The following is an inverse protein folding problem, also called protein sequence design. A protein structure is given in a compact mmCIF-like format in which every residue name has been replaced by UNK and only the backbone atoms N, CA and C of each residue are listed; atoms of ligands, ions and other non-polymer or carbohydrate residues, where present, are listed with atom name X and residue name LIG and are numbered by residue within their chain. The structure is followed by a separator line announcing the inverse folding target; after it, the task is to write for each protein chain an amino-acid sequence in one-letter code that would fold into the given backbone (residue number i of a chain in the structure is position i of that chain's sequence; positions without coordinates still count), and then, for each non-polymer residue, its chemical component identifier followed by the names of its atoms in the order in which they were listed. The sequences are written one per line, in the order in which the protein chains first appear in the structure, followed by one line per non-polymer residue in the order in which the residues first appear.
data_IF_452100213648
#
_entry.id   IF_452100213648
#
_cell.length_a   1.000
_cell.length_b   1.000
_cell.length_c   1.000
_cell.angle_alpha   90.00
_cell.angle_beta   90.00
_cell.angle_gamma   90.00
#
_symmetry.space_group_name_H-M   'P 1'
#
loop_
_entity.id
_entity.type
_entity.pdbx_description
1 polymer ?
#
# COMPACT_ATOMS: atom_id res chain seq x y z
N UNK A 1 55.93 -20.36 -6.55
CA UNK A 1 55.06 -18.78 -7.10
C UNK A 1 53.76 -19.44 -6.44
N UNK A 2 52.88 -18.66 -5.42
CA UNK A 2 51.45 -18.82 -4.96
C UNK A 2 50.80 -18.40 -5.84
N UNK A 3 50.17 -18.75 -6.12
CA UNK A 3 48.69 -19.21 -6.96
C UNK A 3 47.88 -18.17 -6.27
N UNK A 4 47.88 -16.83 -6.87
CA UNK A 4 46.92 -15.78 -6.11
C UNK A 4 45.70 -15.81 -7.23
N UNK A 5 44.78 -16.69 -6.65
CA UNK A 5 43.81 -16.86 -7.50
C UNK A 5 43.16 -15.69 -8.18
N UNK A 6 42.65 -15.49 -9.25
CA UNK A 6 41.94 -14.36 -10.15
C UNK A 6 41.24 -13.95 -9.40
N UNK A 7 40.72 -12.51 -9.50
CA UNK A 7 39.78 -11.98 -9.11
C UNK A 7 38.58 -12.07 -10.64
N UNK A 8 36.88 -12.67 -9.48
CA UNK A 8 35.85 -13.03 -10.22
C UNK A 8 34.72 -12.04 -10.71
N UNK A 9 33.99 -12.05 -11.03
CA UNK A 9 32.77 -11.24 -11.68
C UNK A 9 32.06 -10.72 -10.69
N UNK A 10 32.28 -12.10 -9.25
CA UNK A 10 31.35 -11.92 -8.27
C UNK A 10 31.96 -11.23 -7.01
N UNK A 11 33.26 -11.04 -7.27
CA UNK A 11 34.32 -10.45 -6.16
C UNK A 11 33.70 -8.94 -6.55
N UNK A 12 33.79 -8.34 -7.64
CA UNK A 12 33.93 -7.36 -7.74
C UNK A 12 32.54 -6.83 -7.16
N UNK A 13 31.36 -7.60 -7.54
CA UNK A 13 29.86 -7.27 -7.03
C UNK A 13 29.87 -6.22 -5.54
N UNK A 14 30.94 -6.67 -4.98
CA UNK A 14 31.06 -5.76 -3.73
C UNK A 14 31.21 -4.40 -3.59
N UNK A 15 31.80 -4.07 -4.58
CA UNK A 15 31.56 -2.89 -5.29
C UNK A 15 30.46 -2.10 -6.21
N UNK A 16 29.29 -2.67 -6.00
CA UNK A 16 27.53 -2.59 -6.08
C UNK A 16 27.35 -1.11 -5.48
N UNK A 17 27.85 -0.93 -4.17
CA UNK A 17 27.57 0.26 -3.21
C UNK A 17 28.52 1.31 -3.16
N UNK A 18 29.17 1.46 -4.29
CA UNK A 18 29.69 2.50 -4.60
C UNK A 18 29.40 3.63 -5.53
N UNK A 19 28.39 4.77 -4.57
CA UNK A 19 27.67 6.21 -5.70
C UNK A 19 29.40 6.99 -5.71
N UNK A 20 30.05 6.89 -4.64
CA UNK A 20 31.26 8.19 -5.18
C UNK A 20 32.41 7.74 -5.09
N UNK A 21 33.30 8.08 -5.87
CA UNK A 21 34.93 8.02 -6.32
C UNK A 21 35.62 9.33 -6.18
N UNK A 22 36.93 9.26 -4.99
CA UNK A 22 36.95 10.62 -4.96
C UNK A 22 38.56 11.16 -6.17
N UNK A 23 38.97 9.87 -6.60
CA UNK A 23 40.12 10.31 -7.19
C UNK A 23 40.05 9.95 -8.34
N UNK A 24 40.15 8.56 -8.94
CA UNK A 24 39.94 8.30 -10.44
C UNK A 24 39.85 6.62 -10.50
N UNK A 25 39.32 6.57 -11.61
CA UNK A 25 38.43 5.00 -11.92
C UNK A 25 39.54 4.55 -13.32
N UNK A 26 40.34 3.48 -13.33
CA UNK A 26 40.90 3.09 -14.12
C UNK A 26 40.69 1.72 -14.28
N UNK A 27 39.46 1.04 -15.40
CA UNK A 27 39.14 -0.15 -15.89
C UNK A 27 40.26 -0.66 -17.12
N UNK A 28 41.01 -1.62 -16.98
CA UNK A 28 41.71 -2.64 -17.91
C UNK A 28 41.49 -3.91 -17.61
N UNK A 29 41.20 -4.53 -18.04
CA UNK A 29 41.41 -5.97 -18.17
C UNK A 29 41.13 -7.01 -19.70
N UNK A 30 41.64 -6.27 -20.88
CA UNK A 30 41.74 -6.82 -21.55
C UNK A 30 40.35 -8.00 -22.25
N UNK A 31 40.23 -9.52 -22.29
CA UNK A 31 39.48 -9.99 -22.78
C UNK A 31 38.68 -10.44 -21.54
N UNK A 32 38.82 -10.48 -20.47
CA UNK A 32 38.39 -10.58 -18.79
C UNK A 32 37.08 -10.27 -18.48
N UNK A 33 37.29 -9.06 -19.30
CA UNK A 33 35.89 -7.95 -18.54
C UNK A 33 34.97 -8.10 -19.66
N UNK A 34 33.28 -8.45 -19.34
CA UNK A 34 32.11 -8.33 -20.16
C UNK A 34 31.10 -7.29 -19.83
N UNK A 35 31.31 -6.51 -18.62
CA UNK A 35 30.51 -5.47 -18.18
C UNK A 35 31.25 -4.63 -17.17
N UNK A 36 30.74 -3.54 -16.78
CA UNK A 36 31.44 -2.73 -15.65
C UNK A 36 30.10 -2.36 -14.72
N UNK A 37 28.94 -3.31 -14.77
CA UNK A 37 27.98 -2.98 -14.17
C UNK A 37 28.29 -3.35 -12.24
N UNK A 38 29.13 -3.64 -11.96
CA UNK A 38 29.51 -3.80 -10.75
C UNK A 38 29.68 -2.55 -10.29
N UNK A 39 29.45 -1.37 -11.17
CA UNK A 39 29.93 -0.40 -10.67
C UNK A 39 28.18 0.59 -10.85
N UNK A 40 27.29 -0.14 -10.95
CA UNK A 40 25.96 0.07 -11.35
C UNK A 40 25.55 1.20 -10.69
N UNK A 41 25.33 1.52 -9.11
CA UNK A 41 25.12 2.83 -8.57
C UNK A 41 26.31 4.30 -8.58
N UNK A 42 27.01 4.07 -9.49
CA UNK A 42 28.52 5.18 -9.66
C UNK A 42 27.78 6.19 -10.21
N UNK A 43 27.57 7.38 -8.70
CA UNK A 43 26.98 8.16 -9.51
C UNK A 43 28.43 9.95 -9.72
N UNK A 44 29.14 9.68 -8.86
CA UNK A 44 30.44 10.79 -9.08
C UNK A 44 31.44 10.32 -9.02
N UNK A 45 32.45 10.77 -10.02
CA UNK A 45 33.84 10.87 -10.25
C UNK A 45 34.43 12.22 -9.49
N UNK A 46 34.91 12.22 -8.35
CA UNK A 46 35.06 13.92 -7.74
C UNK A 46 36.84 14.21 -9.12
N UNK A 47 37.28 13.20 -8.84
CA UNK A 47 38.86 13.43 -10.07
C UNK A 47 39.78 14.52 -9.37
N UNK A 48 39.96 14.14 -7.93
CA UNK A 48 41.02 15.18 -7.37
C UNK A 48 42.25 14.44 -7.63
N UNK A 49 42.27 13.38 -8.36
CA UNK A 49 43.69 13.30 -8.91
C UNK A 49 43.45 12.24 -10.31
N UNK A 50 44.22 12.65 -11.10
CA UNK A 50 44.36 11.85 -12.66
C UNK A 50 44.71 10.52 -12.27
N UNK A 51 44.28 9.52 -13.13
CA UNK A 51 44.79 8.15 -13.01
C UNK A 51 46.09 8.15 -14.00
N UNK A 52 47.43 7.26 -13.08
CA UNK A 52 48.37 7.40 -13.36
C UNK A 52 48.70 6.89 -15.13
N UNK A 53 49.52 7.27 -15.70
CA UNK A 53 49.69 6.81 -17.28
C UNK A 53 48.39 7.27 -17.91
N UNK A 54 47.55 8.58 -17.87
CA UNK A 54 46.44 9.21 -18.37
C UNK A 54 46.19 10.11 -17.95
N UNK A 55 46.80 11.51 -19.05
CA UNK A 55 47.26 12.73 -19.12
C UNK A 55 45.95 13.30 -18.73
N UNK A 56 45.36 13.49 -17.50
CA UNK A 56 44.13 14.29 -17.22
C UNK A 56 42.83 13.52 -16.95
N UNK A 57 42.81 11.71 -17.35
CA UNK A 57 41.93 11.27 -17.35
C UNK A 57 41.39 10.54 -15.57
N UNK A 58 40.51 11.08 -15.75
CA UNK A 58 39.73 10.59 -14.15
C UNK A 58 38.90 9.32 -14.23
N UNK A 59 38.09 9.04 -15.13
CA UNK A 59 37.39 8.09 -15.73
C UNK A 59 37.90 7.57 -17.21
N UNK A 60 38.63 6.58 -16.43
CA UNK A 60 39.04 5.89 -17.87
C UNK A 60 38.88 4.24 -18.03
N UNK A 61 38.01 3.90 -19.13
CA UNK A 61 37.58 2.49 -19.53
C UNK A 61 38.54 2.32 -20.85
N UNK A 62 39.46 1.61 -21.01
CA UNK A 62 40.31 1.51 -21.96
C UNK A 62 40.82 0.18 -22.33
N UNK A 63 40.86 -0.45 -23.67
CA UNK A 63 41.66 -1.53 -23.70
C UNK A 63 41.03 -2.97 -23.58
N UNK A 64 39.48 -3.13 -23.00
CA UNK A 64 39.02 -4.03 -22.62
C UNK A 64 38.07 -4.86 -24.30
N UNK A 65 38.34 -6.00 -24.54
CA UNK A 65 38.45 -6.38 -26.08
C UNK A 65 36.80 -7.31 -25.77
N UNK A 66 36.54 -7.93 -24.99
CA UNK A 66 35.60 -8.32 -24.65
C UNK A 66 34.28 -7.60 -24.32
N UNK A 67 34.74 -6.10 -23.80
CA UNK A 67 33.97 -5.41 -23.13
C UNK A 67 32.91 -4.85 -24.07
N UNK A 68 31.54 -5.08 -23.79
CA UNK A 68 30.09 -4.73 -24.59
C UNK A 68 29.06 -4.03 -23.81
N UNK A 69 28.86 -3.93 -22.57
CA UNK A 69 28.21 -3.06 -21.63
C UNK A 69 29.19 -2.16 -20.68
N UNK A 70 28.82 -1.18 -20.63
CA UNK A 70 29.10 -0.24 -19.40
C UNK A 70 28.62 -0.84 -18.33
N UNK A 71 27.51 -0.73 -18.22
CA UNK A 71 26.11 -0.60 -17.09
C UNK A 71 26.23 -0.11 -15.91
N UNK A 72 26.59 1.75 -16.36
CA UNK A 72 26.59 2.23 -15.17
C UNK A 72 25.67 3.83 -15.34
N UNK A 73 24.28 3.42 -15.59
CA UNK A 73 23.62 4.08 -15.86
C UNK A 73 22.81 5.47 -14.86
N UNK A 74 23.70 5.29 -13.37
CA UNK A 74 23.66 6.68 -12.41
C UNK A 74 24.55 7.00 -13.19
N UNK A 75 25.92 7.28 -13.52
CA UNK A 75 27.07 8.28 -13.27
C UNK A 75 26.45 9.57 -14.15
N UNK A 76 26.40 10.64 -13.34
CA UNK A 76 25.73 11.53 -13.39
C UNK A 76 26.74 12.81 -13.72
N UNK A 77 27.73 12.76 -12.77
CA UNK A 77 29.21 14.02 -13.21
C UNK A 77 30.11 13.07 -12.64
N UNK A 78 32.00 13.89 -13.69
CA UNK A 78 32.80 13.77 -13.03
C UNK A 78 33.30 15.27 -12.44
N UNK A 79 33.74 15.46 -11.64
CA UNK A 79 34.05 16.61 -10.85
C UNK A 79 35.03 17.57 -11.49
N UNK A 80 36.09 16.73 -12.13
CA UNK A 80 37.50 17.34 -12.23
C UNK A 80 38.26 16.03 -13.36
N UNK A 81 38.53 16.32 -14.49
CA UNK A 81 39.60 15.60 -15.52
C UNK A 81 38.42 15.55 -16.47
N UNK A 82 39.22 14.70 -17.33
CA UNK A 82 38.56 14.15 -18.31
C UNK A 82 37.89 12.68 -18.23
N UNK A 83 37.32 12.01 -19.44
CA UNK A 83 36.42 10.98 -19.92
C UNK A 83 37.33 10.43 -20.78
N UNK A 84 37.87 9.61 -20.51
CA UNK A 84 38.06 8.35 -21.91
C UNK A 84 37.67 6.74 -21.71
N UNK A 85 37.09 6.66 -22.89
CA UNK A 85 36.51 5.10 -22.90
C UNK A 85 36.74 5.01 -24.86
N UNK A 86 37.79 4.43 -24.79
CA UNK A 86 38.24 3.66 -25.87
C UNK A 86 38.94 2.34 -26.25
N UNK A 87 39.14 1.78 -27.39
CA UNK A 87 39.55 0.53 -27.21
C UNK A 87 38.95 -0.74 -26.87
N UNK A 88 37.70 -0.30 -26.89
CA UNK A 88 37.06 -1.66 -26.23
C UNK A 88 35.83 -2.07 -27.92
N UNK A 89 36.71 -2.79 -28.25
CA UNK A 89 36.10 -2.81 -29.73
C UNK A 89 34.39 -3.65 -30.36
N UNK A 90 34.16 -4.07 -28.99
CA UNK A 90 32.06 -5.00 -28.82
C UNK A 90 31.59 -3.75 -28.48
N UNK A 91 32.20 -2.75 -27.34
CA UNK A 91 31.19 -1.91 -26.66
C UNK A 91 30.72 -1.14 -27.62
N UNK A 92 28.87 -0.69 -27.35
CA UNK A 92 28.23 -0.27 -28.26
C UNK A 92 27.27 0.75 -27.17
N UNK A 93 26.95 1.91 -27.63
CA UNK A 93 26.20 2.65 -27.51
C UNK A 93 26.49 3.77 -26.44
N UNK A 94 28.08 4.32 -26.10
CA UNK A 94 28.44 5.23 -25.54
C UNK A 94 29.14 6.14 -26.32
N UNK A 95 29.16 5.99 -27.85
CA UNK A 95 29.04 6.64 -29.05
C UNK A 95 28.47 7.70 -29.04
N UNK A 96 27.27 7.90 -28.57
CA UNK A 96 26.05 9.22 -28.29
C UNK A 96 25.97 9.57 -27.37
N UNK A 97 26.80 9.77 -25.93
CA UNK A 97 26.50 9.81 -24.62
C UNK A 97 27.06 11.26 -25.02
N UNK A 98 26.49 12.15 -23.93
CA UNK A 98 26.67 13.99 -23.82
C UNK A 98 28.03 14.37 -22.87
N UNK A 99 29.42 13.24 -23.22
CA UNK A 99 30.23 13.11 -22.47
C UNK A 99 30.87 14.76 -21.79
N UNK A 100 31.19 15.22 -22.81
CA UNK A 100 31.54 16.72 -23.08
C UNK A 100 30.98 17.95 -22.53
N UNK A 101 29.54 17.62 -23.05
CA UNK A 101 28.14 18.64 -22.90
C UNK A 101 27.54 18.63 -21.09
N UNK A 102 27.53 17.56 -20.28
CA UNK A 102 26.84 17.23 -19.26
C UNK A 102 27.65 16.52 -18.07
N UNK A 103 28.34 15.44 -18.16
CA UNK A 103 29.29 14.52 -17.49
C UNK A 103 30.39 14.92 -17.00
N UNK A 104 31.08 15.24 -18.15
CA UNK A 104 32.86 15.90 -17.35
C UNK A 104 33.02 17.54 -18.04
N UNK A 105 34.07 18.09 -17.33
CA UNK A 105 33.89 19.69 -17.66
C UNK A 105 35.32 19.90 -18.26
N UNK A 106 36.10 18.71 -18.65
CA UNK A 106 37.11 18.54 -19.87
C UNK A 106 36.97 18.07 -20.81
N UNK A 107 37.19 18.35 -21.82
CA UNK A 107 37.32 17.40 -23.19
C UNK A 107 37.88 16.02 -23.53
N UNK A 108 36.53 15.29 -23.23
CA UNK A 108 36.28 14.14 -22.93
C UNK A 108 36.88 13.37 -24.48
N UNK A 109 37.01 11.77 -24.44
CA UNK A 109 37.47 11.32 -25.70
C UNK A 109 36.78 9.89 -25.37
N UNK A 110 36.04 9.63 -26.79
CA UNK A 110 35.39 7.94 -26.76
C UNK A 110 35.57 8.16 -28.51
N UNK A 111 36.49 6.78 -28.62
CA UNK A 111 36.91 6.62 -29.67
C UNK A 111 37.18 4.79 -29.64
N UNK A 112 37.19 4.35 -30.85
CA UNK A 112 38.25 2.97 -31.16
C UNK A 112 37.19 2.17 -30.11
N UNK A 113 35.29 1.89 -29.68
CA UNK A 113 35.03 1.39 -29.82
C UNK A 113 34.06 0.42 -30.73
N UNK A 114 32.90 -0.17 -30.43
CA UNK A 114 32.20 -0.65 -31.81
C UNK A 114 31.71 0.15 -32.74
N UNK A 115 31.81 0.11 -33.84
CA UNK A 115 31.21 1.00 -34.66
C UNK A 115 29.61 1.08 -34.88
N UNK A 116 29.39 2.58 -34.85
CA UNK A 116 27.91 2.99 -34.86
C UNK A 116 27.33 2.83 -36.15
N UNK A 117 27.33 2.27 -36.99
CA UNK A 117 26.26 1.44 -37.94
C UNK A 117 26.04 0.10 -37.99
N UNK A 118 27.49 -0.90 -37.42
CA UNK A 118 26.96 -2.13 -36.29
C UNK A 118 26.12 -1.85 -35.10
N UNK A 119 26.51 -1.17 -34.38
CA UNK A 119 25.45 -0.63 -33.02
C UNK A 119 24.33 -0.59 -33.70
N UNK A 120 23.68 0.50 -34.24
CA UNK A 120 22.59 1.16 -35.03
C UNK A 120 21.83 -0.30 -35.37
N UNK A 121 22.55 -0.54 -36.54
CA UNK A 121 21.59 -2.24 -37.10
C UNK A 121 21.39 -2.94 -36.41
N UNK A 122 22.01 -3.28 -34.99
CA UNK A 122 21.27 -4.70 -34.18
C UNK A 122 20.48 -3.74 -33.04
N UNK A 123 20.25 -2.43 -33.19
CA UNK A 123 19.43 -1.57 -32.35
C UNK A 123 20.02 -1.77 -30.84
N UNK A 124 21.16 -1.42 -30.53
CA UNK A 124 21.77 -1.43 -29.41
C UNK A 124 21.13 -1.10 -28.16
N UNK A 125 20.72 0.33 -28.14
CA UNK A 125 19.97 0.75 -26.87
C UNK A 125 18.66 0.62 -27.35
N UNK A 126 17.77 0.62 -25.81
CA UNK A 126 16.62 0.31 -26.19
C UNK A 126 15.94 1.21 -26.36
N UNK A 127 14.31 0.57 -27.00
CA UNK A 127 13.46 1.36 -28.21
C UNK A 127 13.23 2.95 -27.12
N UNK A 128 13.06 2.65 -26.01
CA UNK A 128 12.68 3.88 -24.87
C UNK A 128 12.98 4.87 -24.37
N UNK A 129 14.83 4.56 -25.03
CA UNK A 129 15.61 5.60 -24.68
C UNK A 129 15.64 6.92 -26.25
N UNK A 130 16.23 8.18 -25.40
CA UNK A 130 16.45 9.07 -26.71
C UNK A 130 17.89 8.29 -27.47
N UNK A 131 17.49 7.85 -28.93
CA UNK A 131 18.13 7.05 -29.64
C UNK A 131 19.17 8.34 -29.96
N UNK A 132 19.38 9.61 -29.52
CA UNK A 132 19.95 10.76 -30.05
C UNK A 132 21.28 11.00 -29.14
N UNK A 133 21.00 10.04 -27.41
CA UNK A 133 21.76 10.59 -26.44
C UNK A 133 22.55 9.32 -26.27
N UNK A 134 22.31 7.99 -27.34
CA UNK A 134 23.26 7.13 -26.78
C UNK A 134 22.54 6.03 -25.16
N UNK A 135 23.08 5.58 -24.61
CA UNK A 135 23.14 4.30 -23.23
C UNK A 135 23.95 3.57 -23.19
N UNK A 136 24.08 2.89 -21.74
CA UNK A 136 25.10 2.71 -20.89
C UNK A 136 25.00 1.39 -20.61
N UNK A 137 23.78 0.34 -21.81
CA UNK A 137 23.94 -0.64 -21.80
C UNK A 137 21.97 -1.36 -22.62
N UNK A 138 21.93 -2.41 -22.48
CA UNK A 138 20.73 -3.10 -22.91
C UNK A 138 19.48 -2.74 -21.98
N UNK A 139 18.37 -2.54 -22.44
CA UNK A 139 17.02 -2.76 -21.86
C UNK A 139 16.57 -1.12 -21.35
N UNK A 140 15.38 -0.81 -20.65
CA UNK A 140 15.29 0.48 -20.82
C UNK A 140 15.42 1.20 -19.26
N UNK A 141 16.02 -0.09 -18.62
CA UNK A 141 16.66 1.15 -17.32
C UNK A 141 18.28 1.45 -17.79
N UNK A 142 18.68 1.59 -18.75
CA UNK A 142 20.43 1.85 -19.24
C UNK A 142 20.40 2.59 -20.34
N UNK A 143 19.11 3.69 -20.38
CA UNK A 143 19.15 4.59 -21.24
C UNK A 143 20.40 6.08 -20.30
N UNK A 144 20.67 6.53 -21.68
CA UNK A 144 21.10 8.19 -20.70
C UNK A 144 20.25 8.98 -20.26
N UNK A 145 19.38 9.10 -21.11
CA UNK A 145 17.69 10.13 -21.23
C UNK A 145 16.60 9.06 -21.82
N UNK A 146 15.31 9.18 -21.14
CA UNK A 146 14.17 8.53 -21.50
C UNK A 146 13.70 9.46 -23.01
N UNK A 147 13.17 9.00 -24.06
CA UNK A 147 12.62 9.19 -25.12
C UNK A 147 11.14 9.58 -24.58
N UNK A 148 10.59 9.26 -24.03
CA UNK A 148 9.08 10.31 -23.25
C UNK A 148 9.09 10.20 -21.81
N UNK A 149 8.74 8.93 -21.33
CA UNK A 149 8.89 8.99 -19.57
C UNK A 149 9.81 7.98 -19.09
N UNK A 150 9.83 8.70 -17.68
CA UNK A 150 10.49 7.74 -16.78
C UNK A 150 10.12 7.19 -15.45
N UNK A 151 9.81 5.80 -15.54
CA UNK A 151 9.21 5.26 -14.08
C UNK A 151 10.55 4.32 -13.33
N UNK A 152 10.55 4.88 -12.25
CA UNK A 152 11.51 5.22 -11.08
C UNK A 152 13.48 5.31 -12.48
N UNK A 153 14.06 3.70 -12.22
CA UNK A 153 14.85 3.87 -13.13
C UNK A 153 14.96 3.49 -14.61
N UNK A 154 13.59 3.12 -14.86
CA UNK A 154 13.53 2.84 -15.96
C UNK A 154 12.52 3.73 -17.46
N UNK A 155 13.17 3.59 -18.78
CA UNK A 155 12.46 4.63 -19.65
C UNK A 155 10.93 3.86 -19.95
N UNK A 156 10.03 4.44 -20.06
CA UNK A 156 8.55 3.96 -21.00
C UNK A 156 7.88 5.06 -21.76
N UNK A 157 6.88 4.12 -22.35
CA UNK A 157 6.76 5.14 -23.86
C UNK A 157 5.80 5.60 -23.47
N UNK A 158 4.77 5.61 -22.69
CA UNK A 158 3.38 5.55 -22.15
C UNK A 158 3.12 5.39 -21.00
N UNK A 159 2.48 7.23 -20.21
CA UNK A 159 1.96 7.04 -18.73
C UNK A 159 0.80 7.33 -18.58
N UNK A 160 0.08 5.89 -18.62
CA UNK A 160 -1.73 5.96 -18.61
C UNK A 160 -2.02 5.00 -17.25
N UNK A 161 -3.14 5.74 -17.11
CA UNK A 161 -3.85 5.27 -16.05
C UNK A 161 -4.61 4.48 -16.08
N UNK A 162 -4.95 3.63 -17.00
CA UNK A 162 -4.96 2.19 -17.49
C UNK A 162 -4.19 1.11 -17.15
N UNK A 163 -2.91 1.17 -17.10
CA UNK A 163 -1.60 0.51 -16.47
C UNK A 163 -0.95 0.87 -14.99
N UNK A 164 -1.93 1.30 -13.99
CA UNK A 164 -2.15 2.06 -12.81
C UNK A 164 -1.00 2.80 -12.57
N UNK A 165 -0.53 3.68 -13.65
CA UNK A 165 0.18 4.81 -13.72
C UNK A 165 -0.29 5.81 -13.48
N UNK A 166 0.34 6.98 -13.21
CA UNK A 166 -0.02 8.26 -13.10
C UNK A 166 1.05 8.84 -13.51
N UNK A 167 1.15 10.53 -14.14
CA UNK A 167 1.98 11.58 -14.17
C UNK A 167 2.10 12.30 -12.71
N UNK A 168 3.62 11.45 -12.61
CA UNK A 168 4.06 11.97 -11.25
C UNK A 168 4.56 13.94 -11.49
N UNK A 169 5.50 14.03 -12.60
CA UNK A 169 6.14 15.40 -12.95
C UNK A 169 6.11 15.54 -14.48
N UNK A 170 6.69 16.82 -15.11
CA UNK A 170 6.93 16.32 -16.57
C UNK A 170 8.26 15.31 -16.72
N UNK A 171 7.64 14.37 -17.52
CA UNK A 171 8.38 13.11 -18.50
C UNK A 171 8.35 12.02 -16.98
N UNK A 172 7.74 12.30 -15.98
CA UNK A 172 7.86 11.59 -14.82
C UNK A 172 6.46 10.70 -14.74
N UNK A 173 6.75 9.51 -14.67
CA UNK A 173 5.28 8.64 -13.99
C UNK A 173 5.87 7.83 -12.92
N UNK A 174 4.79 7.37 -12.17
CA UNK A 174 4.85 6.79 -10.92
C UNK A 174 3.77 5.55 -10.47
N UNK A 175 3.79 4.61 -10.02
CA UNK A 175 2.36 3.74 -9.38
C UNK A 175 1.45 4.03 -8.90
N UNK A 176 0.03 4.09 -9.13
CA UNK A 176 -1.05 4.19 -8.66
C UNK A 176 -0.85 3.61 -7.14
N UNK A 177 -1.44 3.99 -6.04
CA UNK A 177 -1.69 3.33 -4.62
C UNK A 177 -2.16 1.46 -5.32
N UNK A 178 -1.72 0.43 -4.53
CA UNK A 178 -1.96 -0.67 -4.75
C UNK A 178 -3.83 -1.32 -4.67
N UNK A 179 -4.17 -0.21 -4.15
CA UNK A 179 -5.84 -0.49 -4.12
C UNK A 179 -6.73 0.39 -5.02
N UNK A 180 -5.50 0.77 -6.09
CA UNK A 180 -6.14 1.71 -7.28
C UNK A 180 -6.14 0.62 -8.44
N UNK A 181 -7.42 0.68 -9.29
CA UNK A 181 -7.29 0.20 -10.85
C UNK A 181 -6.47 1.18 -11.38
N UNK A 182 -7.09 2.54 -11.17
CA UNK A 182 -6.80 3.76 -12.36
C UNK A 182 -6.93 4.76 -10.97
N UNK A 183 -5.59 5.68 -10.85
CA UNK A 183 -5.48 6.84 -10.62
C UNK A 183 -4.86 8.03 -11.27
N UNK A 184 -5.47 9.24 -10.59
CA UNK A 184 -4.43 10.61 -10.93
C UNK A 184 -3.48 11.13 -9.94
N UNK A 185 -3.22 10.65 -9.13
CA UNK A 185 -1.86 10.67 -8.33
C UNK A 185 -1.71 9.88 -7.12
N UNK A 186 -0.51 10.14 -6.48
CA UNK A 186 0.05 9.01 -5.14
C UNK A 186 -1.26 8.75 -4.47
N UNK A 187 -1.28 7.44 -3.62
CA UNK A 187 -1.89 6.75 -2.16
C UNK A 187 -4.06 6.99 -2.59
N UNK A 188 -4.20 6.35 -1.70
CA UNK A 188 -5.54 5.40 -2.06
C UNK A 188 -6.53 6.50 -2.61
N UNK A 189 -6.18 8.03 -1.85
CA UNK A 189 -7.67 9.14 -2.00
C UNK A 189 -7.34 9.40 -3.93
N UNK A 190 -6.13 8.92 -4.31
CA UNK A 190 -6.29 9.70 -5.33
C UNK A 190 -6.52 8.49 -6.86
N UNK A 191 -7.60 7.52 -6.17
CA UNK A 191 -7.67 6.06 -7.29
C UNK A 191 -9.30 7.12 -7.92
N UNK A 192 -8.92 6.59 -9.70
CA UNK A 192 -10.34 7.17 -9.71
C UNK A 192 -11.37 5.64 -10.38
N UNK A 193 -10.58 5.10 -9.67
CA UNK A 193 -11.60 3.17 -9.57
C UNK A 193 -10.64 2.83 -8.58
N UNK A 194 -11.22 2.05 -7.35
CA UNK A 194 -11.23 1.51 -6.22
C UNK A 194 -10.74 -0.16 -7.06
N UNK A 195 -10.20 -1.04 -6.88
CA UNK A 195 -9.68 -2.37 -6.80
C UNK A 195 -10.82 -2.90 -6.05
N UNK A 196 -10.53 -3.05 -5.03
CA UNK A 196 -11.75 -3.45 -3.87
C UNK A 196 -12.81 -2.37 -3.64
N UNK A 197 -13.32 -1.68 -2.55
CA UNK A 197 -14.37 -0.88 -1.84
C UNK A 197 -13.88 0.39 -1.73
N UNK A 198 -14.22 1.41 -1.66
CA UNK A 198 -14.57 2.92 -1.31
C UNK A 198 -14.92 3.15 -0.08
N UNK A 199 -14.58 3.99 1.19
CA UNK A 199 -14.52 4.27 2.28
C UNK A 199 -14.22 5.93 2.51
N UNK A 200 -15.08 6.53 2.53
CA UNK A 200 -14.93 8.22 2.52
C UNK A 200 -13.83 8.92 1.45
N UNK A 201 -13.97 8.18 0.16
CA UNK A 201 -13.26 8.68 -0.91
C UNK A 201 -11.88 7.82 -1.11
N UNK A 202 -11.36 7.01 -0.30
CA UNK A 202 -10.54 6.06 -0.29
C UNK A 202 -10.50 4.75 -0.60
N UNK A 203 -9.37 4.00 -1.40
CA UNK A 203 -9.58 3.07 -1.71
C UNK A 203 -9.26 1.91 -0.65
N UNK A 204 -9.94 1.18 0.33
CA UNK A 204 -9.62 -0.04 1.13
C UNK A 204 -10.26 -1.52 0.27
N UNK A 205 -9.28 -1.96 1.53
CA UNK A 205 -9.25 -3.54 0.77
C UNK A 205 -10.23 -3.91 1.22
N UNK A 206 -10.78 -3.88 2.59
CA UNK A 206 -12.18 -4.50 3.59
C UNK A 206 -13.00 -3.09 4.13
N UNK A 207 -14.53 -3.02 3.71
CA UNK A 207 -14.92 -2.24 5.04
C UNK A 207 -14.73 -2.21 6.25
N UNK A 208 -13.98 -1.50 7.05
CA UNK A 208 -13.97 -1.54 8.60
C UNK A 208 -15.48 -2.27 9.08
N UNK A 209 -15.10 -3.37 10.70
CA UNK A 209 -16.16 -3.50 11.54
C UNK A 209 -16.90 -2.43 11.18
N UNK A 210 -17.08 -1.22 11.80
CA UNK A 210 -18.11 -0.67 12.37
C UNK A 210 -18.74 -0.25 10.61
N UNK A 211 -19.03 -0.45 9.59
CA UNK A 211 -18.89 -0.43 8.16
C UNK A 211 -19.44 -1.59 7.27
N UNK A 212 -20.73 -1.70 6.59
CA UNK A 212 -20.87 -2.64 5.74
C UNK A 212 -20.50 -2.57 4.30
N UNK A 213 -20.40 -3.60 3.64
CA UNK A 213 -20.45 -3.02 2.11
C UNK A 213 -21.86 -3.24 1.27
N UNK A 214 -21.80 -2.04 0.18
CA UNK A 214 -22.90 -2.22 -0.72
C UNK A 214 -22.54 -2.36 -2.05
N UNK A 215 -22.99 -3.66 -2.86
CA UNK A 215 -22.53 -4.49 -3.75
C UNK A 215 -22.96 -3.02 -5.02
N UNK A 216 -24.30 -2.77 -5.14
CA UNK A 216 -23.93 -1.48 -6.05
C UNK A 216 -23.23 -0.43 -6.24
N UNK A 217 -23.05 -0.25 -5.63
CA UNK A 217 -22.07 1.50 -5.23
C UNK A 217 -20.41 1.28 -5.22
N UNK A 218 -19.98 -0.43 -4.52
CA UNK A 218 -18.73 -0.78 -4.02
C UNK A 218 -18.42 0.30 -3.05
N UNK A 219 -19.09 0.47 -1.80
CA UNK A 219 -18.97 1.78 -0.70
C UNK A 219 -19.16 0.70 0.23
N UNK A 220 -18.34 0.98 1.30
CA UNK A 220 -18.27 0.97 2.62
C UNK A 220 -19.68 1.88 2.92
N UNK A 221 -20.72 1.58 4.23
CA UNK A 221 -21.43 2.24 4.73
C UNK A 221 -21.66 2.53 6.04
N UNK A 222 -21.70 3.24 6.91
CA UNK A 222 -21.71 2.88 8.29
C UNK A 222 -23.18 1.96 8.96
N UNK A 223 -22.19 1.38 9.66
CA UNK A 223 -23.44 -0.05 10.33
C UNK A 223 -24.49 1.34 11.41
N UNK A 224 -25.44 0.98 11.83
CA UNK A 224 -26.22 1.20 13.13
C UNK A 224 -25.41 1.64 13.97
N UNK A 225 -25.48 2.56 14.98
CA UNK A 225 -24.70 2.87 16.30
C UNK A 225 -24.51 1.73 17.38
N UNK A 226 -25.99 1.08 17.35
CA UNK A 226 -26.02 0.07 18.09
C UNK A 226 -25.51 -1.19 17.58
N UNK A 227 -25.09 -1.70 16.74
CA UNK A 227 -24.14 -2.32 16.28
C UNK A 227 -22.69 -2.70 16.57
N UNK A 228 -22.57 -1.79 17.35
CA UNK A 228 -21.05 -1.64 18.45
C UNK A 228 -20.10 -2.62 17.42
N UNK A 229 -19.01 -2.46 17.61
CA UNK A 229 -17.67 -3.35 16.92
C UNK A 229 -18.02 -5.03 16.48
N UNK A 230 -18.98 -5.19 16.61
CA UNK A 230 -20.04 -6.76 15.81
C UNK A 230 -19.79 -6.49 14.76
N UNK A 231 -19.77 -5.41 14.04
CA UNK A 231 -20.04 -5.06 12.87
C UNK A 231 -21.96 -5.62 12.33
N UNK A 232 -22.14 -5.24 10.58
CA UNK A 232 -23.52 -5.06 10.45
C UNK A 232 -23.20 -5.76 8.97
N UNK A 233 -24.62 -6.31 8.39
CA UNK A 233 -24.81 -6.29 7.08
C UNK A 233 -25.48 -5.72 6.46
N UNK A 234 -25.91 -4.19 7.40
CA UNK A 234 -26.78 -4.04 6.44
C UNK A 234 -27.03 -2.04 7.25
N UNK A 235 -28.15 -1.03 7.26
CA UNK A 235 -28.05 -0.30 8.48
C UNK A 235 -29.41 -0.50 9.55
N UNK A 236 -29.69 -1.74 9.44
CA UNK A 236 -30.90 -2.15 10.24
C UNK A 236 -30.17 -2.04 11.75
N UNK A 237 -31.26 -1.38 12.58
CA UNK A 237 -30.84 -1.89 14.28
C UNK A 237 -31.23 -2.90 14.95
N UNK A 238 -31.10 -4.63 14.47
CA UNK A 238 -31.66 -5.16 14.62
C UNK A 238 -30.68 -6.67 14.46
N UNK A 239 -30.36 -7.97 14.97
CA UNK A 239 -30.00 -8.68 14.85
C UNK A 239 -30.18 -9.31 13.64
N UNK A 240 -29.34 -9.72 13.03
CA UNK A 240 -29.91 -10.41 11.35
C UNK A 240 -29.27 -9.67 9.92
N UNK A 241 -29.65 -9.89 8.87
CA UNK A 241 -29.33 -9.99 7.76
C UNK A 241 -29.88 -8.22 7.56
N UNK A 242 -29.63 -7.35 7.00
CA UNK A 242 -29.87 -6.01 6.71
C UNK A 242 -30.00 -5.46 8.30
N UNK A 243 -28.94 -5.73 8.96
CA UNK A 243 -28.39 -5.16 10.74
C UNK A 243 -27.68 -5.55 11.09
N UNK A 244 -27.72 -6.12 12.66
CA UNK A 244 -25.79 -5.93 12.83
C UNK A 244 -25.49 -7.72 13.12
N UNK A 245 -24.30 -7.94 13.18
CA UNK A 245 -24.02 -9.15 13.73
C UNK A 245 -24.39 -9.82 14.92
N UNK A 246 -24.03 -8.67 15.71
CA UNK A 246 -24.49 -9.24 17.00
C UNK A 246 -24.45 -7.90 18.01
N UNK A 247 -25.18 -7.87 18.80
CA UNK A 247 -25.42 -6.74 20.14
C UNK A 247 -25.04 -6.98 21.11
N UNK A 248 -24.70 -6.02 22.24
CA UNK A 248 -24.47 -6.25 23.61
C UNK A 248 -25.90 -6.14 24.04
N UNK A 249 -26.89 -4.86 24.28
CA UNK A 249 -27.97 -5.68 24.62
C UNK A 249 -29.28 -5.49 23.77
N UNK A 250 -29.86 -6.13 23.75
CA UNK A 250 -31.26 -6.13 22.61
C UNK A 250 -32.42 -6.28 23.26
N UNK A 251 -33.88 -5.47 22.79
CA UNK A 251 -34.92 -5.36 22.87
C UNK A 251 -35.58 -6.43 22.66
N UNK A 252 -36.37 -6.81 23.45
CA UNK A 252 -37.14 -8.33 22.95
C UNK A 252 -39.04 -7.93 23.53
N UNK A 253 -39.66 -8.32 22.07
CA UNK A 253 -41.14 -7.79 22.18
C UNK A 253 -42.22 -8.74 23.31
N UNK A 254 -43.10 -9.39 23.45
CA UNK A 254 -43.85 -9.85 24.17
C UNK A 254 -43.88 -11.51 23.58
N UNK A 255 -43.29 -11.69 22.12
CA UNK A 255 -43.56 -12.62 21.84
C UNK A 255 -41.99 -13.42 21.64
N UNK A 256 -40.91 -12.87 22.51
CA UNK A 256 -40.03 -13.34 22.14
C UNK A 256 -38.84 -13.04 21.33
N UNK A 257 -39.47 -12.20 20.69
CA UNK A 257 -38.57 -11.46 19.01
C UNK A 257 -38.03 -10.56 19.60
N UNK A 258 -36.84 -10.13 19.13
CA UNK A 258 -35.76 -9.25 18.99
C UNK A 258 -36.23 -8.32 18.14
N UNK A 259 -36.71 -6.83 18.58
CA UNK A 259 -36.78 -5.95 17.79
C UNK A 259 -35.39 -5.35 17.37
N UNK A 260 -34.92 -4.59 18.32
CA UNK A 260 -33.81 -3.54 18.69
C UNK A 260 -32.28 -4.05 19.28
N UNK A 261 -31.78 -3.78 18.89
CA UNK A 261 -30.31 -3.64 19.13
C UNK A 261 -29.68 -1.92 20.45
N UNK A 262 -29.46 -2.58 21.58
CA UNK A 262 -29.27 -1.31 22.71
C UNK A 262 -27.77 -0.98 22.86
N UNK A 263 -27.33 0.12 22.66
CA UNK A 263 -25.61 0.56 22.78
C UNK A 263 -25.99 1.28 24.31
N UNK A 264 -25.78 0.54 25.52
CA UNK A 264 -25.49 0.98 26.66
C UNK A 264 -24.72 1.89 27.13
N UNK A 265 -24.43 2.66 27.65
CA UNK A 265 -23.31 3.49 28.40
C UNK A 265 -22.93 3.11 29.95
N UNK A 266 -24.23 2.38 30.26
CA UNK A 266 -24.22 2.13 31.86
C UNK A 266 -24.73 0.61 31.59
N UNK A 267 -24.02 -0.47 32.63
CA UNK A 267 -24.64 -1.91 32.22
C UNK A 267 -25.55 -1.88 34.08
N UNK A 268 -25.51 -1.02 34.61
CA UNK A 268 -26.41 -0.61 35.58
C UNK A 268 -28.09 -0.31 34.94
N UNK A 269 -28.08 0.30 33.87
CA UNK A 269 -29.18 0.52 33.60
C UNK A 269 -29.55 0.56 32.20
N UNK A 270 -29.22 -0.57 31.51
CA UNK A 270 -29.42 -1.23 30.01
C UNK A 270 -30.26 -0.76 29.30
N UNK A 271 -31.81 -0.93 29.89
CA UNK A 271 -33.09 -0.43 29.14
C UNK A 271 -33.46 1.12 29.51
N UNK A 272 -32.75 1.60 30.36
CA UNK A 272 -33.02 2.86 30.53
C UNK A 272 -33.16 4.14 29.38
N UNK A 273 -32.12 3.89 28.54
CA UNK A 273 -32.04 4.57 26.84
C UNK A 273 -33.16 4.54 25.92
N UNK A 274 -33.99 3.37 26.44
CA UNK A 274 -35.00 3.39 25.26
C UNK A 274 -36.44 4.49 26.00
N UNK A 275 -36.35 5.89 25.44
CA UNK A 275 -37.31 6.93 25.83
C UNK A 275 -37.40 7.33 27.49
N UNK A 276 -37.04 7.29 28.01
CA UNK A 276 -37.18 7.31 29.19
C UNK A 276 -38.59 6.41 30.21
N UNK A 277 -38.57 5.62 29.42
CA UNK A 277 -39.57 4.48 30.01
C UNK A 277 -38.53 3.36 31.37
N UNK A 278 -39.35 3.80 32.40
CA UNK A 278 -39.30 2.67 33.33
C UNK A 278 -39.73 1.20 33.05
N UNK A 279 -40.26 1.04 32.16
CA UNK A 279 -41.60 0.21 32.13
C UNK A 279 -40.67 -1.10 31.19
N UNK A 280 -38.94 -1.44 31.13
CA UNK A 280 -38.48 -2.21 30.97
C UNK A 280 -37.53 -2.77 32.19
N UNK A 281 -37.62 -4.13 32.16
CA UNK A 281 -36.61 -4.86 33.17
C UNK A 281 -35.39 -5.12 32.21
N UNK A 282 -34.44 -5.58 32.87
CA UNK A 282 -33.04 -6.28 32.20
C UNK A 282 -32.78 -7.60 33.03
N UNK A 283 -32.27 -8.69 31.69
CA UNK A 283 -31.87 -10.02 32.38
C UNK A 283 -30.96 -10.73 31.50
N UNK A 284 -30.59 -11.69 31.82
CA UNK A 284 -29.42 -12.46 31.11
C UNK A 284 -30.44 -13.24 29.60
N UNK A 285 -29.83 -13.24 28.90
CA UNK A 285 -30.34 -14.19 27.47
C UNK A 285 -30.42 -15.72 28.15
N UNK A 286 -31.57 -16.26 27.80
CA UNK A 286 -31.52 -17.85 28.05
C UNK A 286 -32.31 -18.54 27.18
N UNK A 287 -32.05 -19.95 27.17
CA UNK A 287 -32.75 -20.60 25.44
C UNK A 287 -34.02 -20.67 25.71
N UNK A 288 -34.67 -20.83 27.06
CA UNK A 288 -35.91 -20.72 27.78
C UNK A 288 -37.03 -19.75 27.15
N UNK A 289 -36.52 -18.51 26.98
CA UNK A 289 -37.03 -17.73 26.55
C UNK A 289 -36.99 -16.59 25.16
N UNK A 290 -35.69 -17.41 24.56
CA UNK A 290 -35.45 -17.21 23.11
C UNK A 290 -34.90 -18.35 22.53
N UNK A 291 -35.15 -18.12 20.88
CA UNK A 291 -34.53 -18.99 20.06
C UNK A 291 -32.74 -19.11 20.46
N UNK A 292 -32.92 -20.62 20.62
CA UNK A 292 -31.39 -20.78 20.82
C UNK A 292 -29.76 -19.63 19.65
N UNK A 293 -30.68 -19.88 18.37
CA UNK A 293 -29.29 -19.23 17.35
C UNK A 293 -29.64 -17.75 17.29
N UNK A 294 -30.24 -16.85 18.49
CA UNK A 294 -30.36 -15.73 18.76
C UNK A 294 -29.89 -15.47 20.11
N UNK A 295 -29.57 -16.65 20.90
CA UNK A 295 -29.05 -16.34 22.08
C UNK A 295 -27.30 -15.84 21.86
N UNK A 296 -26.75 -16.90 21.25
CA UNK A 296 -25.70 -16.47 20.70
C UNK A 296 -25.53 -15.16 19.95
N UNK A 297 -26.07 -14.18 19.67
CA UNK A 297 -26.02 -12.70 19.21
C UNK A 297 -25.74 -12.12 19.53
N UNK A 298 -26.37 -12.08 20.91
CA UNK A 298 -26.24 -11.54 22.65
C UNK A 298 -25.35 -11.50 23.18
N UNK A 299 -24.47 -10.47 23.29
CA UNK A 299 -23.10 -10.80 24.38
C UNK A 299 -23.81 -10.72 26.08
N UNK A 300 -24.46 -9.51 26.26
CA UNK A 300 -24.67 -8.94 27.54
C UNK A 300 -25.73 -9.16 28.03
N UNK A 301 -27.13 -8.62 27.58
CA UNK A 301 -28.23 -9.14 27.73
C UNK A 301 -29.53 -8.51 27.32
N UNK A 302 -30.57 -8.85 27.72
CA UNK A 302 -31.78 -8.42 27.07
C UNK A 302 -32.72 -7.51 27.63
N UNK A 303 -33.19 -6.59 27.29
CA UNK A 303 -34.61 -5.97 27.98
C UNK A 303 -35.80 -5.99 27.03
N UNK A 304 -36.51 -6.65 28.60
CA UNK A 304 -38.13 -6.74 28.57
C UNK A 304 -39.07 -5.77 29.31
N UNK A 305 -40.37 -5.92 28.26
CA UNK A 305 -41.44 -5.24 28.83
C UNK A 305 -41.81 -5.43 29.72
N UNK A 306 -42.04 -4.60 31.54
CA UNK A 306 -43.02 -5.02 32.34
C UNK A 306 -44.54 -5.66 32.20
N UNK A 307 -44.62 -6.42 32.86
CA UNK A 307 -46.19 -6.67 32.65
C UNK A 307 -47.60 -5.49 32.37
N UNK A 308 -48.19 -5.66 32.10
CA UNK A 308 -49.05 -4.41 31.07
C UNK A 308 -49.73 -3.54 32.33
N UNK A 309 -49.46 -3.93 33.49
CA UNK A 309 -50.61 -3.36 34.86
C UNK A 309 -49.56 -2.91 35.67
N UNK A 310 -47.80 -2.78 35.19
CA UNK A 310 -46.96 -2.00 35.73
C UNK A 310 -46.45 -0.78 34.82
N UNK A 311 -46.11 0.27 35.67
CA UNK A 311 -45.32 1.43 35.30
C UNK A 311 -43.70 1.34 35.24
N UNK A 312 -43.38 0.61 36.69
CA UNK A 312 -42.08 -0.44 36.22
C UNK A 312 -42.18 -1.86 37.04
N UNK A 313 -40.86 -1.98 36.87
CA UNK A 313 -40.52 -3.52 37.79
C UNK A 313 -38.84 -3.58 37.53
N UNK A 314 -38.43 -5.18 38.33
CA UNK A 314 -37.17 -5.48 38.38
C UNK A 314 -37.50 -6.98 37.12
N UNK A 315 -38.54 -7.42 37.17
CA UNK A 315 -38.76 -8.82 36.57
C UNK A 315 -40.16 -8.85 36.20
N UNK A 316 -40.63 -9.80 35.40
CA UNK A 316 -41.83 -9.83 35.01
C UNK A 316 -43.09 -10.61 35.57
N UNK A 317 -44.07 -9.25 36.03
CA UNK A 317 -45.30 -10.43 36.98
C UNK A 317 -46.16 -8.82 37.29
N UNK A 318 -47.07 -9.38 38.33
CA UNK A 318 -48.40 -8.41 38.78
C UNK A 318 -47.76 -8.18 40.15
N UNK A 319 -46.75 -8.74 41.18
CA UNK A 319 -46.55 -8.58 42.54
C UNK A 319 -45.48 -7.99 42.56
N UNK A 320 -45.97 -6.71 43.89
CA UNK A 320 -44.90 -5.95 43.90
C UNK A 320 -43.62 -6.12 44.61
N UNK A 321 -43.55 -7.25 45.47
CA UNK A 321 -42.77 -7.26 46.92
C UNK A 321 -41.83 -8.59 45.37
N UNK A 322 -42.40 -9.36 44.57
CA UNK A 322 -41.36 -10.59 43.80
C UNK A 322 -40.95 -9.90 42.76
N UNK A 323 -41.91 -9.13 41.93
CA UNK A 323 -41.31 -8.54 40.18
C UNK A 323 -40.83 -6.89 40.40
N UNK A 324 -40.79 -6.17 41.87
CA UNK A 324 -40.65 -4.81 41.75
C UNK A 324 -42.11 -4.22 41.08
N UNK A 325 -43.01 -4.70 40.84
CA UNK A 325 -44.33 -4.17 40.06
C UNK A 325 -44.44 -3.10 40.56
N UNK A 326 -44.65 -1.63 40.19
CA UNK A 326 -45.13 -0.30 40.60
C UNK A 326 -46.60 -0.27 39.29
N UNK A 327 -47.73 -1.01 40.07
CA UNK A 327 -48.87 -0.98 39.39
C UNK A 327 -49.76 0.34 39.32
N UNK A 328 -50.30 0.26 37.55
CA UNK A 328 -50.98 1.41 37.21
C UNK A 328 -51.95 1.61 38.01
N UNK A 329 -53.03 1.07 37.82
CA UNK A 329 -54.45 0.46 38.83
C UNK A 329 -53.69 -0.42 39.87
N UNK A 330 -54.35 -0.01 41.49
CA UNK A 330 -54.35 -0.93 42.43
C UNK A 330 -55.55 -1.70 42.76
N UNK A 331 -55.46 -2.91 42.46
CA UNK A 331 -56.44 -4.11 42.88
C UNK A 331 -56.26 -4.68 44.23
N UNK A 332 -57.19 -3.71 45.16
CA UNK A 332 -56.84 -4.51 46.78
C UNK A 332 -57.76 -5.52 46.82
N UNK A 333 -57.18 -6.83 46.66
CA UNK A 333 -57.68 -8.43 47.19
C UNK A 333 -57.42 -8.48 48.44
N UNK A 334 -58.59 -8.06 49.24
CA UNK A 334 -58.80 -8.52 50.48
C UNK A 334 -58.78 -10.22 50.86
N UNK A 335 -58.01 -10.75 51.13
CA UNK A 335 -57.47 -12.09 52.02
C UNK A 335 -58.07 -12.11 52.98
N UNK A 336 -59.53 -12.66 53.17
CA UNK A 336 -60.82 -12.90 53.74
C UNK A 336 -59.73 -14.33 54.58
N UNK A 337 -59.21 -14.23 55.78
CA UNK A 337 -58.96 -14.81 56.94
C UNK A 337 -60.30 -15.62 57.18
N UNK A 338 -59.90 -16.54 56.92
CA UNK A 338 -61.32 -18.38 57.49
C UNK A 338 -60.29 -18.48 58.50
N UNK A 339 -60.35 -17.76 59.93
CA UNK A 339 -60.20 -19.49 61.21
C UNK A 339 -61.34 -20.29 61.70
N UNK A 340 -60.79 -20.95 61.79
CA UNK A 340 -61.95 -21.98 62.22
C UNK A 340 -62.02 -21.74 63.90
#
# INVERSE_FOLDING_TARGET
KSIVDGITENDLESLSNIHTVTDCIFIQSRQYLRSIKFLRNLETVEGRRSCQGHDGGTFVVGGNTNLTEMGTPKLKQVKSGKVFIGMNENLCGVDSIPFNDSIAPERSTVKSNAPKPYCDSVKYCHESCDQTKGCWGRGPGMCFECAKFKLHDNCINWCNSSESLYIAAEKECDFCHAECITCNGPGAHNCTQCKNVELDGECVQTCPVNFYFVDNDKKCRKCHENCHNYGCTGPGNFVGLGGCNKCDFALVDKYGTLTECIHSVSIEKPCSRILNQTNFFWGTPSSNDLDPSVVNKIEKGICRPCHPECESCTNFGQEEKVHGCVCKNYRVFSNGYYDG
#
